data_IF_564532804781
#
_entry.id   IF_564532804781
#
_cell.length_a   1.000
_cell.length_b   1.000
_cell.length_c   1.000
_cell.angle_alpha   90.00
_cell.angle_beta   90.00
_cell.angle_gamma   90.00
#
_symmetry.space_group_name_H-M   'P 1'
#
loop_
_entity.id
_entity.type
_entity.pdbx_description
1 polymer ?
#
# COMPACT_ATOMS: atom_id res chain seq x y z
N UNK A 1 50.20 4.58 -23.84
CA UNK A 1 50.23 5.80 -23.44
C UNK A 1 48.67 6.28 -22.53
N UNK A 2 48.20 6.28 -21.55
CA UNK A 2 46.56 6.09 -20.94
C UNK A 2 46.09 7.56 -20.46
N UNK A 3 45.55 8.36 -21.37
CA UNK A 3 45.08 9.65 -20.61
C UNK A 3 44.33 9.02 -19.71
N UNK A 4 44.51 10.23 -18.75
CA UNK A 4 43.91 10.47 -17.30
C UNK A 4 42.91 10.79 -17.41
N UNK A 5 41.34 10.99 -16.97
CA UNK A 5 40.15 11.39 -16.35
C UNK A 5 40.19 12.77 -16.94
N UNK A 6 41.28 13.55 -16.25
CA UNK A 6 41.20 14.70 -15.77
C UNK A 6 41.64 15.33 -17.41
N UNK A 7 42.80 14.88 -18.01
CA UNK A 7 42.55 15.17 -19.33
C UNK A 7 41.42 14.81 -20.71
N UNK A 8 40.46 14.19 -20.73
CA UNK A 8 39.23 13.68 -21.52
C UNK A 8 38.43 15.13 -21.16
N UNK A 9 38.50 16.01 -19.56
CA UNK A 9 37.47 17.10 -19.57
C UNK A 9 38.43 18.01 -20.04
N UNK A 10 39.54 18.45 -20.02
CA UNK A 10 40.44 19.75 -20.70
C UNK A 10 39.76 19.82 -22.25
N UNK A 11 39.41 18.71 -23.13
CA UNK A 11 39.58 18.77 -24.44
C UNK A 11 38.31 18.90 -25.12
N UNK A 12 37.70 19.56 -24.52
CA UNK A 12 36.07 20.19 -25.07
C UNK A 12 36.01 21.64 -24.17
N UNK A 13 35.58 22.38 -24.82
CA UNK A 13 35.81 24.30 -24.07
C UNK A 13 34.37 24.23 -23.86
N UNK A 14 34.11 24.24 -22.51
CA UNK A 14 32.85 24.33 -21.55
C UNK A 14 31.90 25.67 -21.18
N UNK A 15 32.39 26.06 -21.70
CA UNK A 15 32.14 28.04 -22.02
C UNK A 15 30.69 27.72 -22.49
N UNK A 16 29.83 28.26 -21.95
CA UNK A 16 28.61 28.01 -21.76
C UNK A 16 28.03 29.48 -23.02
N UNK A 17 27.01 29.10 -24.19
CA UNK A 17 27.14 29.88 -24.95
C UNK A 17 26.36 30.98 -24.80
N UNK A 18 27.12 32.51 -25.32
CA UNK A 18 26.38 33.87 -25.37
C UNK A 18 24.71 33.49 -25.14
N UNK A 19 24.01 34.44 -24.45
CA UNK A 19 22.42 34.02 -24.12
C UNK A 19 21.98 33.33 -23.65
N UNK A 20 22.39 32.42 -23.20
CA UNK A 20 22.01 30.84 -22.30
C UNK A 20 21.65 31.75 -20.57
N UNK A 21 21.20 31.09 -19.70
CA UNK A 21 21.10 31.28 -18.76
C UNK A 21 22.05 30.67 -17.39
N UNK A 22 22.88 31.14 -16.54
CA UNK A 22 23.70 30.90 -16.30
C UNK A 22 23.22 30.54 -14.40
N UNK A 23 22.18 29.31 -14.17
CA UNK A 23 21.47 29.22 -13.00
C UNK A 23 22.55 28.54 -11.89
N UNK A 24 22.39 28.48 -10.77
CA UNK A 24 22.76 28.45 -9.64
C UNK A 24 22.54 26.97 -9.55
N UNK A 25 23.72 26.35 -8.99
CA UNK A 25 24.18 24.91 -9.11
C UNK A 25 23.13 23.96 -8.23
N UNK A 26 22.81 22.92 -8.52
CA UNK A 26 21.67 22.40 -7.52
C UNK A 26 22.43 21.86 -6.62
N UNK A 27 21.77 22.12 -5.21
CA UNK A 27 22.18 21.08 -3.72
C UNK A 27 21.81 20.02 -4.35
N UNK A 28 23.15 18.92 -4.75
CA UNK A 28 22.90 17.65 -4.68
C UNK A 28 22.36 16.51 -3.54
N UNK A 29 22.23 16.93 -2.19
CA UNK A 29 21.63 16.31 -1.03
C UNK A 29 20.37 17.03 -0.63
N UNK A 30 19.76 18.11 -1.71
CA UNK A 30 18.48 18.33 -1.27
C UNK A 30 17.51 17.63 -2.45
N UNK A 31 18.35 17.71 -3.94
CA UNK A 31 17.79 16.99 -4.93
C UNK A 31 17.43 15.17 -4.81
N UNK A 32 18.33 14.86 -3.65
CA UNK A 32 18.24 13.08 -2.82
C UNK A 32 16.75 13.12 -2.15
N UNK A 33 16.79 13.84 -1.41
CA UNK A 33 15.85 14.27 -0.59
C UNK A 33 14.56 14.26 -0.65
N UNK A 34 14.49 15.19 -2.24
CA UNK A 34 13.17 15.32 -2.71
C UNK A 34 12.82 14.18 -3.68
N UNK A 35 14.02 13.66 -4.55
CA UNK A 35 13.73 12.21 -4.84
C UNK A 35 13.47 11.05 -4.30
N UNK A 36 14.04 10.67 -3.37
CA UNK A 36 14.05 9.27 -2.50
C UNK A 36 12.88 9.93 -1.28
N UNK A 37 13.87 10.92 -0.44
CA UNK A 37 12.78 11.18 0.82
C UNK A 37 11.86 11.59 0.84
N UNK A 38 10.75 12.38 -0.55
CA UNK A 38 9.20 12.38 -0.49
C UNK A 38 8.59 10.90 -0.58
N UNK A 39 9.47 9.82 -1.58
CA UNK A 39 8.75 8.67 -1.98
C UNK A 39 8.77 8.10 -0.66
N UNK A 40 9.98 7.89 -0.03
CA UNK A 40 10.13 6.84 0.99
C UNK A 40 9.18 7.55 2.67
N UNK A 41 8.50 8.50 3.02
CA UNK A 41 8.32 9.36 3.37
C UNK A 41 6.53 8.94 3.04
N UNK A 42 6.30 9.26 1.94
CA UNK A 42 4.80 8.67 1.46
C UNK A 42 5.06 7.20 2.19
N UNK A 43 5.43 6.45 1.56
CA UNK A 43 5.44 5.08 1.80
C UNK A 43 5.07 5.00 3.12
N UNK A 44 6.17 5.16 4.08
CA UNK A 44 6.10 5.02 5.73
C UNK A 44 4.65 5.63 5.99
N UNK A 45 4.13 6.69 5.05
CA UNK A 45 2.97 7.34 6.14
C UNK A 45 1.47 6.92 6.03
N UNK A 46 1.71 5.98 4.26
CA UNK A 46 0.56 4.91 4.43
C UNK A 46 0.50 3.89 4.86
N UNK A 47 1.79 3.45 4.92
CA UNK A 47 1.85 2.39 5.69
C UNK A 47 1.63 2.26 7.72
N UNK A 48 1.75 3.61 7.96
CA UNK A 48 1.43 3.87 9.40
C UNK A 48 -0.03 3.78 9.12
N UNK A 49 -0.44 4.56 8.19
CA UNK A 49 -1.93 4.93 8.31
C UNK A 49 -3.24 3.23 8.26
N UNK A 50 -2.12 2.51 7.52
CA UNK A 50 -2.73 0.81 7.27
C UNK A 50 -2.89 0.14 8.48
N UNK A 51 -1.63 0.30 8.67
CA UNK A 51 -1.38 -0.78 9.94
C UNK A 51 -1.35 -0.19 11.33
N UNK A 52 -1.54 0.61 11.38
CA UNK A 52 -1.38 1.71 12.85
C UNK A 52 -2.82 1.02 13.72
N UNK A 53 -3.87 1.39 12.47
CA UNK A 53 -5.53 0.96 13.48
C UNK A 53 -5.30 -0.31 13.75
N UNK A 54 -4.83 -1.55 13.07
CA UNK A 54 -4.83 -2.74 13.79
C UNK A 54 -4.30 -3.34 14.61
N UNK A 55 -2.74 -2.38 14.37
CA UNK A 55 -1.73 -2.42 15.94
C UNK A 55 -2.52 -1.99 17.18
N UNK A 56 -3.45 -0.71 17.00
CA UNK A 56 -4.30 -0.28 18.64
C UNK A 56 -5.49 -1.12 18.37
N UNK A 57 -6.09 -2.12 18.12
CA UNK A 57 -7.12 -3.24 18.11
C UNK A 57 -6.26 -4.51 18.78
N UNK A 58 -5.17 -4.20 18.56
CA UNK A 58 -4.33 -5.75 19.61
C UNK A 58 -4.65 -7.03 17.99
N UNK A 59 -5.11 -6.25 16.67
CA UNK A 59 -5.48 -7.44 15.73
C UNK A 59 -3.87 -8.05 15.47
N UNK A 60 -4.15 -9.51 15.17
CA UNK A 60 -2.99 -9.93 14.46
C UNK A 60 -2.56 -10.10 13.26
N UNK A 61 -1.54 -9.04 13.02
CA UNK A 61 -0.79 -8.73 11.46
C UNK A 61 -0.43 -9.92 10.74
N UNK A 62 -1.00 -11.06 10.49
CA UNK A 62 0.27 -12.29 10.43
C UNK A 62 -0.79 -12.34 8.35
N UNK A 63 0.84 -12.57 7.43
CA UNK A 63 0.37 -13.11 5.85
C UNK A 63 0.13 -14.30 5.75
N UNK A 64 -1.07 -14.81 5.29
CA UNK A 64 -1.58 -16.22 4.74
C UNK A 64 -2.57 -16.08 6.16
N UNK A 65 -3.23 -15.45 6.91
CA UNK A 65 -4.32 -15.66 7.54
C UNK A 65 -5.57 -15.93 6.64
N UNK A 66 -6.45 -16.76 7.00
CA UNK A 66 -7.52 -17.09 6.46
C UNK A 66 -8.57 -15.96 6.57
N UNK A 67 -9.48 -15.65 5.38
CA UNK A 67 -10.38 -14.39 5.57
C UNK A 67 -11.23 -15.06 6.21
N UNK A 68 -11.21 -13.83 7.64
CA UNK A 68 -12.78 -14.28 8.76
C UNK A 68 -13.79 -14.98 7.55
N UNK A 69 -13.77 -16.22 8.33
CA UNK A 69 -15.08 -16.64 7.41
C UNK A 69 -16.39 -16.60 8.28
N UNK A 70 -17.37 -16.06 7.11
CA UNK A 70 -18.72 -16.23 8.12
C UNK A 70 -19.73 -17.47 8.71
N UNK A 71 -18.60 -17.32 9.96
CA UNK A 71 -18.86 -18.61 10.57
C UNK A 71 -20.41 -18.50 11.19
N UNK A 72 -21.39 -18.74 10.47
CA UNK A 72 -22.69 -19.46 11.26
C UNK A 72 -22.66 -20.15 12.76
N UNK A 73 -22.55 -19.03 13.66
CA UNK A 73 -22.10 -19.71 15.28
C UNK A 73 -24.18 -19.68 15.42
N UNK A 74 -24.19 -21.16 15.84
CA UNK A 74 -25.05 -22.00 15.70
C UNK A 74 -25.75 -22.66 14.38
N UNK A 75 -25.04 -22.65 13.47
CA UNK A 75 -25.56 -23.34 12.01
C UNK A 75 -25.61 -24.38 12.90
N UNK A 76 -26.67 -25.27 11.45
CA UNK A 76 -26.78 -26.57 11.34
C UNK A 76 -25.60 -27.43 10.78
N UNK A 77 -25.18 -28.24 12.09
CA UNK A 77 -23.83 -28.56 12.10
C UNK A 77 -23.18 -29.89 10.84
N UNK A 78 -24.60 -30.13 9.79
CA UNK A 78 -24.63 -30.68 8.81
C UNK A 78 -24.63 -30.24 7.23
N UNK A 79 -24.22 -28.66 7.41
CA UNK A 79 -24.93 -27.90 6.36
C UNK A 79 -26.18 -27.27 6.23
N UNK A 80 -26.71 -26.74 4.85
CA UNK A 80 -28.16 -26.74 4.57
C UNK A 80 -28.94 -27.68 4.77
N UNK A 81 -28.97 -28.83 4.46
CA UNK A 81 -29.92 -30.09 4.63
C UNK A 81 -30.59 -30.38 5.86
N UNK A 82 -30.37 -29.89 6.89
CA UNK A 82 -31.04 -29.85 8.20
C UNK A 82 -32.29 -28.63 8.25
N UNK A 83 -32.04 -27.36 6.75
CA UNK A 83 -33.31 -26.98 6.68
C UNK A 83 -34.18 -27.44 5.88
N UNK A 84 -35.34 -27.05 6.87
CA UNK A 84 -36.44 -27.79 6.16
C UNK A 84 -37.19 -26.92 4.68
N UNK A 85 -36.91 -27.96 3.49
CA UNK A 85 -37.52 -27.05 2.27
C UNK A 85 -38.41 -25.99 2.57
N UNK A 86 -38.18 -24.98 1.71
CA UNK A 86 -39.65 -24.04 1.63
C UNK A 86 -40.48 -24.19 1.27
N UNK A 87 -40.91 -25.80 0.97
CA UNK A 87 -41.91 -26.63 -0.04
C UNK A 87 -43.12 -27.47 0.79
N UNK A 88 -42.68 -27.27 2.24
CA UNK A 88 -43.38 -27.90 3.46
C UNK A 88 -44.42 -26.91 3.76
N UNK A 89 -45.78 -27.53 3.53
CA UNK A 89 -47.21 -26.43 3.90
C UNK A 89 -47.18 -25.61 5.31
N UNK A 90 -46.48 -25.94 5.84
CA UNK A 90 -46.46 -25.66 7.41
C UNK A 90 -45.24 -25.40 8.05
N UNK A 91 -44.76 -24.43 7.35
CA UNK A 91 -42.88 -23.88 7.75
C UNK A 91 -43.28 -22.84 8.39
N UNK A 92 -43.44 -23.06 9.88
CA UNK A 92 -43.35 -21.44 10.62
C UNK A 92 -42.14 -20.86 11.12
N UNK A 93 -41.25 -20.79 10.02
CA UNK A 93 -40.12 -19.93 9.60
C UNK A 93 -40.04 -18.56 9.62
N UNK A 94 -40.69 -17.71 11.10
CA UNK A 94 -40.46 -16.36 10.58
C UNK A 94 -38.93 -15.49 10.21
N UNK A 95 -39.02 -14.58 9.86
CA UNK A 95 -37.61 -13.86 9.50
C UNK A 95 -37.78 -12.32 10.37
N UNK A 96 -36.09 -11.90 11.06
CA UNK A 96 -36.16 -10.26 11.70
C UNK A 96 -35.53 -9.76 10.79
N UNK A 97 -35.93 -8.49 10.76
CA UNK A 97 -34.82 -7.68 9.99
C UNK A 97 -34.86 -5.91 10.82
N UNK A 98 -33.51 -5.41 11.06
CA UNK A 98 -33.85 -4.23 11.63
C UNK A 98 -32.65 -3.50 10.81
N UNK A 99 -32.84 -2.10 10.61
CA UNK A 99 -31.97 -0.95 9.88
C UNK A 99 -31.39 -0.12 11.13
N UNK A 100 -30.40 0.28 11.27
CA UNK A 100 -29.92 1.04 11.91
C UNK A 100 -29.48 2.63 10.87
#
# INVERSE_FOLDING_TARGET
>A
MTLSPSAIAALVPMDVPVGWSDPKDVNMVHALLVLGGIPLLLFLSIAVAVYLPSLLRGERIAPGQPPVENQWIGGPRTGTAELTSRETADSDSGGASGRW
#
